data_IF_608459276750
#
_entry.id   IF_608459276750
#
_cell.length_a   1.000
_cell.length_b   1.000
_cell.length_c   1.000
_cell.angle_alpha   90.00
_cell.angle_beta   90.00
_cell.angle_gamma   90.00
#
_symmetry.space_group_name_H-M   'P 1'
#
loop_
_entity.id
_entity.type
_entity.pdbx_description
1 polymer ?
#
# COMPACT_ATOMS: atom_id res chain seq x y z
N UNK A 1 -47.23 -15.54 19.98
CA UNK A 1 -47.28 -14.18 19.59
C UNK A 1 -46.14 -14.01 18.93
N UNK A 2 -47.18 -13.66 17.29
CA UNK A 2 -46.15 -13.32 16.14
C UNK A 2 -46.15 -11.80 15.99
N UNK A 3 -45.09 -10.92 16.33
CA UNK A 3 -45.74 -9.69 15.57
C UNK A 3 -44.57 -8.81 14.71
N UNK A 4 -45.36 -8.92 13.42
CA UNK A 4 -44.73 -8.34 12.18
C UNK A 4 -44.86 -7.03 12.26
N UNK A 5 -43.27 -6.64 12.00
CA UNK A 5 -43.27 -5.19 11.96
C UNK A 5 -43.06 -4.87 10.50
N UNK A 6 -44.04 -3.76 9.94
CA UNK A 6 -43.53 -3.45 9.02
C UNK A 6 -42.94 -1.99 8.70
N UNK A 7 -42.05 -2.81 7.73
CA UNK A 7 -41.32 -1.47 7.45
C UNK A 7 -41.71 -0.72 5.94
N UNK A 8 -42.36 0.28 6.12
CA UNK A 8 -42.79 1.34 5.60
C UNK A 8 -41.71 2.37 4.74
N UNK A 9 -42.02 1.42 3.36
CA UNK A 9 -41.08 2.33 2.21
C UNK A 9 -41.79 3.55 1.81
N UNK A 10 -41.07 4.67 2.36
CA UNK A 10 -41.42 6.40 2.15
C UNK A 10 -41.11 6.65 0.74
N UNK A 11 -41.39 6.47 -0.55
CA UNK A 11 -40.70 6.89 -1.78
C UNK A 11 -40.94 8.11 -2.23
N UNK A 12 -39.89 8.96 -1.98
CA UNK A 12 -40.31 10.57 -2.49
C UNK A 12 -40.25 10.79 -3.77
N UNK A 13 -41.81 10.88 -4.28
CA UNK A 13 -42.08 11.27 -5.60
C UNK A 13 -41.22 12.55 -6.04
N UNK A 14 -40.31 12.76 -6.71
CA UNK A 14 -40.06 13.93 -6.91
C UNK A 14 -40.45 14.21 -8.30
N UNK A 15 -41.21 15.50 -8.48
CA UNK A 15 -42.08 15.52 -9.58
C UNK A 15 -41.14 16.46 -10.41
N UNK A 16 -40.95 16.57 -11.57
CA UNK A 16 -40.07 17.18 -12.26
C UNK A 16 -41.17 18.45 -12.78
N UNK A 17 -40.70 19.35 -12.10
CA UNK A 17 -41.27 20.56 -12.33
C UNK A 17 -40.90 21.49 -13.92
N UNK A 18 -42.31 21.44 -14.61
CA UNK A 18 -42.11 21.84 -16.18
C UNK A 18 -42.03 23.11 -16.00
N UNK A 19 -40.25 23.48 -16.69
CA UNK A 19 -40.15 24.93 -16.86
C UNK A 19 -40.88 25.68 -17.62
N UNK A 20 -42.16 26.29 -17.59
CA UNK A 20 -42.76 27.21 -18.95
C UNK A 20 -41.54 28.11 -18.95
N UNK A 21 -40.90 28.46 -20.31
CA UNK A 21 -39.99 29.37 -20.84
C UNK A 21 -41.15 30.33 -21.46
N UNK A 22 -41.07 31.69 -21.04
CA UNK A 22 -42.03 32.48 -21.60
C UNK A 22 -41.86 32.75 -22.90
N UNK A 23 -42.80 32.97 -23.82
CA UNK A 23 -43.04 32.93 -25.80
C UNK A 23 -42.38 34.62 -25.95
N UNK A 24 -41.54 34.55 -25.89
CA UNK A 24 -40.62 36.02 -26.12
C UNK A 24 -40.76 35.91 -28.11
N UNK A 25 -42.60 36.45 -27.95
CA UNK A 25 -42.87 37.09 -29.36
C UNK A 25 -42.62 38.64 -29.85
N UNK A 26 -41.73 38.93 -30.47
CA UNK A 26 -41.32 40.21 -30.99
C UNK A 26 -40.37 40.85 -30.98
N UNK A 27 -39.06 40.25 -31.10
CA UNK A 27 -37.98 41.77 -31.35
C UNK A 27 -37.21 40.64 -32.15
N UNK A 28 -36.70 42.06 -33.02
CA UNK A 28 -36.11 41.67 -34.17
C UNK A 28 -34.78 40.80 -34.98
N UNK A 29 -34.86 40.09 -35.24
CA UNK A 29 -34.30 38.87 -36.64
C UNK A 29 -32.46 38.86 -36.23
N UNK A 30 -32.14 39.71 -36.19
CA UNK A 30 -30.80 40.54 -35.78
C UNK A 30 -30.04 40.40 -34.41
N UNK A 31 -30.80 40.69 -33.35
CA UNK A 31 -30.65 40.43 -31.92
C UNK A 31 -30.59 39.33 -31.82
N UNK A 32 -31.61 38.45 -32.22
CA UNK A 32 -31.65 36.51 -31.87
C UNK A 32 -30.68 35.91 -32.91
N UNK A 33 -30.00 36.58 -33.87
CA UNK A 33 -28.84 35.59 -34.60
C UNK A 33 -27.49 35.87 -33.67
N UNK A 34 -27.42 37.18 -33.22
CA UNK A 34 -25.66 37.25 -32.90
C UNK A 34 -26.27 37.09 -31.07
N UNK A 35 -27.25 36.78 -30.61
CA UNK A 35 -27.28 35.81 -29.19
C UNK A 35 -26.91 34.32 -29.66
N UNK A 36 -27.24 33.56 -30.55
CA UNK A 36 -27.03 32.62 -31.15
C UNK A 36 -25.67 32.04 -31.21
N UNK A 37 -24.85 32.92 -32.01
CA UNK A 37 -23.34 32.93 -32.23
C UNK A 37 -23.04 32.98 -31.00
N UNK A 38 -23.16 34.01 -30.11
CA UNK A 38 -22.09 34.12 -28.25
C UNK A 38 -22.44 32.57 -27.81
N UNK A 39 -24.05 31.93 -27.74
CA UNK A 39 -24.39 30.87 -27.33
C UNK A 39 -23.54 29.27 -28.01
N UNK A 40 -23.31 29.55 -29.10
CA UNK A 40 -22.63 28.37 -29.79
C UNK A 40 -20.89 28.97 -29.52
N UNK A 41 -21.11 29.92 -29.53
CA UNK A 41 -18.78 29.97 -29.27
C UNK A 41 -18.54 29.34 -27.70
N UNK A 42 -19.31 29.22 -26.91
CA UNK A 42 -18.97 28.81 -25.33
C UNK A 42 -18.48 27.59 -25.04
N UNK A 43 -19.23 26.14 -26.28
CA UNK A 43 -19.13 24.97 -26.02
C UNK A 43 -17.83 24.37 -26.82
N UNK A 44 -17.38 25.32 -27.42
CA UNK A 44 -15.43 24.62 -27.87
C UNK A 44 -14.34 24.40 -26.81
N UNK A 45 -14.54 24.92 -26.08
CA UNK A 45 -14.06 24.63 -24.66
C UNK A 45 -13.51 23.09 -24.59
N UNK A 46 -12.44 22.56 -25.61
CA UNK A 46 -11.77 21.30 -25.82
C UNK A 46 -10.95 21.04 -24.71
N UNK A 47 -11.48 20.68 -23.35
CA UNK A 47 -10.83 20.86 -21.93
C UNK A 47 -9.46 19.50 -22.74
N UNK A 48 -8.57 19.91 -23.11
CA UNK A 48 -7.25 18.70 -23.14
C UNK A 48 -7.02 18.39 -21.89
N UNK A 49 -7.39 17.08 -21.72
CA UNK A 49 -6.78 16.36 -20.81
C UNK A 49 -5.18 16.07 -21.34
N UNK A 50 -4.36 16.77 -20.39
CA UNK A 50 -2.91 16.77 -20.43
C UNK A 50 -2.60 15.09 -19.99
N UNK A 51 -2.08 14.39 -20.61
CA UNK A 51 -1.74 12.87 -20.18
C UNK A 51 -0.63 13.68 -18.89
N UNK A 52 -0.79 13.20 -17.67
CA UNK A 52 0.04 13.41 -16.57
C UNK A 52 1.50 12.75 -17.54
N UNK A 53 2.47 13.58 -18.28
CA UNK A 53 3.65 13.17 -18.16
C UNK A 53 4.26 12.45 -16.99
N UNK A 54 4.21 10.81 -16.76
CA UNK A 54 4.87 10.37 -15.76
C UNK A 54 6.23 10.37 -15.90
N UNK A 55 6.38 11.07 -14.57
CA UNK A 55 7.54 11.77 -13.57
C UNK A 55 8.70 10.47 -14.16
N UNK A 56 10.14 10.25 -14.30
CA UNK A 56 11.10 9.29 -14.28
C UNK A 56 10.77 8.75 -13.74
N UNK A 57 10.76 7.30 -14.21
CA UNK A 57 10.60 6.26 -13.43
C UNK A 57 11.98 5.36 -13.00
N UNK A 58 11.65 5.66 -11.54
CA UNK A 58 12.93 5.41 -10.54
C UNK A 58 12.73 3.53 -10.74
N UNK A 59 14.37 3.57 -10.71
CA UNK A 59 15.11 2.04 -10.66
C UNK A 59 15.84 1.71 -9.69
N UNK A 60 15.56 2.45 -8.41
CA UNK A 60 15.93 2.50 -7.19
C UNK A 60 15.33 1.43 -6.01
N UNK A 61 16.10 0.96 -5.56
CA UNK A 61 15.86 -0.47 -4.65
C UNK A 61 14.86 0.25 -4.04
N UNK A 62 14.57 0.11 -2.69
CA UNK A 62 14.14 0.22 -1.53
C UNK A 62 15.77 0.24 -0.14
N UNK A 63 15.91 0.89 0.44
CA UNK A 63 17.11 1.07 1.06
C UNK A 63 16.82 0.63 2.89
N UNK A 64 17.25 0.11 3.27
CA UNK A 64 16.86 -0.30 5.27
C UNK A 64 17.81 0.42 5.42
N UNK A 65 16.72 1.61 6.52
CA UNK A 65 17.24 2.09 7.34
C UNK A 65 17.62 1.96 8.88
N UNK A 66 16.93 1.52 9.59
CA UNK A 66 17.07 0.41 10.53
C UNK A 66 16.12 -0.47 10.85
N UNK A 67 16.58 -1.50 11.95
CA UNK A 67 15.64 -2.41 12.34
C UNK A 67 15.58 -2.19 14.42
N UNK A 68 14.12 -2.43 14.85
CA UNK A 68 13.87 -3.05 16.03
C UNK A 68 13.32 -3.54 16.59
N UNK A 69 14.05 -4.88 17.10
CA UNK A 69 15.46 -4.59 17.46
C UNK A 69 16.56 -4.40 16.55
N UNK A 70 17.61 -3.86 16.93
CA UNK A 70 18.71 -3.38 15.76
C UNK A 70 19.27 -4.94 14.93
N UNK A 71 19.94 -4.79 14.21
CA UNK A 71 20.48 -6.27 13.12
C UNK A 71 21.56 -6.54 14.09
N UNK A 72 21.66 -7.70 14.35
CA UNK A 72 22.81 -8.19 15.38
C UNK A 72 22.79 -8.07 16.96
N UNK A 73 21.55 -7.67 17.22
CA UNK A 73 21.37 -7.39 18.49
C UNK A 73 21.69 -8.86 19.45
N UNK A 74 22.01 -8.42 20.69
CA UNK A 74 22.17 -9.41 21.30
C UNK A 74 21.30 -9.44 22.79
N UNK A 75 20.68 -10.50 23.44
CA UNK A 75 20.05 -10.39 24.51
C UNK A 75 18.69 -10.11 24.16
N UNK A 76 18.04 -10.47 23.01
CA UNK A 76 17.01 -10.20 22.60
C UNK A 76 15.70 -10.72 23.42
N UNK A 77 14.49 -10.56 24.06
CA UNK A 77 13.47 -10.95 24.32
C UNK A 77 12.22 -10.64 23.63
N UNK A 78 12.30 -9.43 22.18
CA UNK A 78 11.14 -9.25 21.69
C UNK A 78 10.90 -10.34 21.05
N UNK A 79 9.74 -10.69 20.78
CA UNK A 79 9.10 -11.84 19.97
C UNK A 79 8.38 -10.94 18.13
N UNK A 80 8.92 -9.70 18.67
CA UNK A 80 8.02 -8.36 17.32
C UNK A 80 9.63 -8.26 16.63
N UNK A 81 9.69 -7.53 15.45
CA UNK A 81 11.06 -7.50 14.77
C UNK A 81 9.89 -6.53 14.17
N UNK A 82 10.78 -4.83 14.05
CA UNK A 82 10.64 -3.95 12.85
C UNK A 82 11.54 -3.44 12.01
N UNK A 83 11.05 -3.52 10.41
CA UNK A 83 12.40 -2.78 10.04
C UNK A 83 11.85 -1.76 9.15
N UNK A 84 13.03 -0.66 8.92
CA UNK A 84 12.23 0.72 8.61
C UNK A 84 13.55 0.93 7.60
N UNK A 85 12.31 1.53 6.27
CA UNK A 85 13.01 1.70 4.90
C UNK A 85 12.65 3.03 4.25
N UNK A 86 13.34 3.80 3.42
CA UNK A 86 13.58 5.33 3.34
C UNK A 86 11.98 5.23 2.23
N UNK A 87 11.55 4.26 1.97
CA UNK A 87 10.44 4.43 0.77
C UNK A 87 9.18 3.23 1.36
N UNK A 88 8.37 3.27 0.68
CA UNK A 88 7.06 2.18 0.70
C UNK A 88 7.49 0.88 0.11
N UNK A 89 7.15 0.03 1.12
CA UNK A 89 7.43 -1.82 0.64
C UNK A 89 5.94 -2.40 0.78
N UNK A 90 6.40 -3.20 -0.23
CA UNK A 90 5.77 -4.10 -0.07
C UNK A 90 6.30 -5.48 0.03
N UNK A 91 5.56 -7.02 0.72
CA UNK A 91 6.08 -7.83 0.69
C UNK A 91 5.52 -9.44 -0.04
N UNK A 92 5.85 -9.59 -0.87
CA UNK A 92 5.11 -10.43 -1.95
C UNK A 92 5.50 -12.18 -1.19
N UNK A 93 4.33 -12.68 -0.97
CA UNK A 93 4.41 -13.80 0.05
C UNK A 93 4.78 -14.21 0.47
N UNK A 94 4.58 -13.66 1.46
CA UNK A 94 5.79 -13.80 3.11
C UNK A 94 5.90 -14.87 3.59
N UNK A 95 4.65 -15.98 3.12
CA UNK A 95 4.65 -17.07 4.01
C UNK A 95 5.72 -18.54 3.10
N UNK A 96 5.89 -17.51 1.84
CA UNK A 96 6.54 -18.73 0.67
C UNK A 96 8.08 -18.28 0.45
N UNK A 97 8.67 -17.10 1.08
CA UNK A 97 9.31 -16.34 0.54
C UNK A 97 10.44 -15.61 1.38
N UNK A 98 9.63 -16.11 3.12
CA UNK A 98 10.13 -15.13 3.72
C UNK A 98 10.98 -16.61 4.73
N UNK A 99 12.03 -16.75 5.14
CA UNK A 99 12.27 -18.28 6.22
C UNK A 99 12.79 -17.63 7.57
N UNK A 100 12.31 -18.34 8.40
CA UNK A 100 13.14 -17.91 10.00
C UNK A 100 13.79 -19.23 10.05
N UNK A 101 14.76 -18.78 10.73
CA UNK A 101 15.42 -19.73 11.45
C UNK A 101 16.17 -19.69 12.93
N UNK A 102 15.93 -20.57 14.14
CA UNK A 102 15.36 -21.85 13.93
C UNK A 102 14.22 -22.14 13.47
N UNK A 103 13.39 -23.38 12.53
CA UNK A 103 12.21 -23.68 11.91
C UNK A 103 11.49 -23.20 13.80
N UNK A 104 10.16 -22.65 13.46
CA UNK A 104 9.14 -21.91 13.61
C UNK A 104 7.29 -22.99 13.85
N UNK A 105 7.19 -23.52 14.78
CA UNK A 105 5.63 -23.96 14.97
C UNK A 105 4.79 -23.71 14.22
N UNK A 106 4.47 -22.52 15.12
CA UNK A 106 3.44 -21.61 14.01
C UNK A 106 3.89 -20.33 13.12
N UNK A 107 3.68 -20.08 11.85
CA UNK A 107 4.26 -19.33 10.95
C UNK A 107 4.52 -18.03 11.24
N UNK A 108 5.15 -17.27 11.30
CA UNK A 108 5.57 -15.78 11.60
C UNK A 108 4.58 -14.72 11.20
N UNK A 109 3.57 -14.04 12.01
CA UNK A 109 2.77 -12.82 11.31
C UNK A 109 3.75 -12.08 10.62
N UNK A 110 3.82 -11.78 9.52
CA UNK A 110 4.46 -10.74 8.51
C UNK A 110 3.24 -9.47 8.14
N UNK A 111 3.78 -8.25 8.20
CA UNK A 111 3.15 -7.50 7.39
C UNK A 111 3.93 -6.11 7.25
N UNK A 112 3.67 -5.92 6.13
CA UNK A 112 4.16 -4.70 5.42
C UNK A 112 3.54 -3.16 5.74
N UNK A 113 3.98 -2.57 6.26
CA UNK A 113 2.93 -1.43 6.59
C UNK A 113 3.54 0.22 6.33
N UNK A 114 3.10 0.86 5.44
CA UNK A 114 3.74 1.66 5.02
C UNK A 114 5.42 1.42 4.17
N UNK A 115 6.53 2.53 5.37
CA UNK A 115 7.49 2.09 5.17
C UNK A 115 8.23 1.23 6.28
N UNK A 116 7.40 0.51 6.09
CA UNK A 116 7.94 -0.94 7.89
C UNK A 116 7.55 -1.81 7.17
N UNK A 117 8.23 -2.95 7.81
CA UNK A 117 7.85 -4.52 7.54
C UNK A 117 8.11 -4.75 9.30
N UNK A 118 7.12 -5.63 9.23
CA UNK A 118 6.66 -6.23 11.24
C UNK A 118 6.79 -7.43 10.68
N UNK A 119 7.49 -7.96 11.61
CA UNK A 119 7.35 -9.81 11.68
C UNK A 119 7.37 -10.01 13.46
N UNK A 120 6.25 -10.77 13.51
CA UNK A 120 5.49 -10.89 14.70
C UNK A 120 5.77 -13.06 15.25
N UNK A 121 7.32 -13.19 15.65
CA UNK A 121 7.31 -14.81 15.70
C UNK A 121 6.16 -15.49 16.57
N UNK A 122 5.54 -15.94 16.58
CA UNK A 122 4.15 -16.81 17.46
C UNK A 122 4.94 -17.84 18.36
N UNK A 123 6.16 -18.14 17.96
CA UNK A 123 6.22 -19.09 19.38
C UNK A 123 7.13 -18.77 20.34
N UNK A 124 7.45 -18.99 21.46
CA UNK A 124 8.26 -18.91 22.60
C UNK A 124 9.47 -18.66 22.33
N UNK A 125 10.56 -17.32 22.10
CA UNK A 125 11.65 -17.70 21.96
C UNK A 125 12.56 -18.64 22.77
N UNK A 126 13.56 -19.38 22.10
CA UNK A 126 14.93 -20.60 22.91
C UNK A 126 15.65 -19.28 23.62
N UNK A 127 15.99 -19.80 24.75
CA UNK A 127 17.10 -18.97 25.27
C UNK A 127 18.17 -19.57 24.14
N UNK A 128 19.41 -18.50 24.42
CA UNK A 128 20.65 -18.44 24.44
C UNK A 128 20.40 -18.83 22.04
N UNK A 129 19.73 -18.45 21.71
CA UNK A 129 19.78 -18.92 20.32
C UNK A 129 19.76 -17.90 19.56
N UNK A 130 20.35 -18.08 18.26
CA UNK A 130 19.95 -16.60 17.39
C UNK A 130 19.07 -17.09 16.55
N UNK A 131 18.34 -16.14 15.91
CA UNK A 131 17.07 -16.27 15.19
C UNK A 131 17.82 -15.55 13.81
N UNK A 132 17.39 -16.15 12.64
CA UNK A 132 17.59 -15.35 11.45
C UNK A 132 16.54 -15.46 10.57
N UNK A 133 15.66 -14.31 10.22
CA UNK A 133 15.06 -14.33 8.73
C UNK A 133 15.50 -13.52 7.82
N UNK A 134 15.39 -14.26 6.74
CA UNK A 134 15.53 -14.44 5.74
C UNK A 134 14.81 -14.08 4.46
N UNK A 135 14.53 -12.98 4.04
CA UNK A 135 13.54 -12.46 3.15
C UNK A 135 13.73 -12.49 1.38
N UNK A 136 15.06 -13.28 1.41
CA UNK A 136 15.31 -13.38 0.08
C UNK A 136 14.69 -12.25 -1.11
N UNK A 137 14.39 -12.01 -2.41
CA UNK A 137 13.80 -10.99 -3.30
C UNK A 137 12.19 -10.62 -2.77
N UNK A 138 11.66 -11.53 -1.59
CA UNK A 138 10.39 -10.69 -1.11
C UNK A 138 10.14 -9.55 -1.07
N UNK A 139 11.20 -8.17 -0.53
CA UNK A 139 10.94 -7.15 -0.22
C UNK A 139 10.77 -6.41 -1.30
N UNK A 140 10.23 -5.69 -1.65
CA UNK A 140 9.99 -4.41 -2.99
C UNK A 140 9.20 -3.21 -2.76
N UNK A 141 9.93 -2.04 -3.34
CA UNK A 141 9.47 -0.71 -3.33
C UNK A 141 7.93 -0.91 -4.19
N UNK A 142 6.66 -0.19 -3.32
CA UNK A 142 5.37 -0.42 -3.69
C UNK A 142 4.82 0.26 -5.04
N UNK A 143 5.84 1.26 -5.17
CA UNK A 143 5.21 2.24 -7.21
C UNK A 143 5.57 1.25 -8.04
N UNK A 144 7.06 1.11 -8.44
CA UNK A 144 7.54 0.44 -9.28
C UNK A 144 7.87 -0.70 -9.08
N UNK A 145 7.93 -1.46 -7.46
CA UNK A 145 8.07 -3.23 -7.66
C UNK A 145 9.79 -3.27 -7.90
N UNK A 146 10.44 -2.04 -7.77
CA UNK A 146 11.81 -2.60 -7.75
C UNK A 146 12.58 -3.70 -6.25
N UNK A 147 13.19 -4.43 -6.38
CA UNK A 147 13.57 -5.53 -5.36
C UNK A 147 14.64 -5.06 -4.58
N UNK A 148 14.10 -5.33 -3.32
CA UNK A 148 15.65 -5.09 -2.29
C UNK A 148 16.70 -6.04 -2.93
N UNK A 149 16.53 -7.17 -3.43
CA UNK A 149 17.52 -8.06 -3.77
C UNK A 149 17.69 -8.67 -1.85
N UNK A 150 18.66 -9.72 -1.84
CA UNK A 150 18.67 -10.80 -0.47
C UNK A 150 19.27 -9.80 0.82
N UNK A 151 17.94 -10.16 1.15
CA UNK A 151 18.00 -9.39 2.77
C UNK A 151 17.69 -10.28 3.97
N UNK A 152 18.48 -10.19 4.70
CA UNK A 152 18.90 -11.55 5.69
C UNK A 152 18.69 -10.34 7.08
N UNK A 153 18.30 -10.64 8.41
CA UNK A 153 18.24 -10.06 9.66
C UNK A 153 18.23 -10.97 10.71
N UNK A 154 19.33 -10.45 11.63
CA UNK A 154 19.50 -11.93 12.68
C UNK A 154 19.29 -11.10 14.06
N UNK A 155 19.48 -12.01 15.00
CA UNK A 155 18.86 -11.47 16.33
C UNK A 155 19.52 -12.72 17.33
N UNK A 156 19.84 -12.18 18.92
CA UNK A 156 20.27 -13.31 19.35
C UNK A 156 19.50 -13.77 20.95
N UNK A 157 19.14 -14.64 21.33
CA UNK A 157 18.34 -14.20 22.92
C UNK A 157 19.37 -14.09 23.67
N UNK A 158 20.30 -14.97 23.40
CA UNK A 158 21.81 -15.28 24.28
C UNK A 158 22.91 -13.86 23.60
N UNK A 159 23.83 -13.82 24.51
CA UNK A 159 25.13 -12.95 24.93
C UNK A 159 25.82 -12.59 23.25
N UNK A 160 25.56 -13.63 22.50
CA UNK A 160 26.04 -13.80 21.37
C UNK A 160 25.67 -13.78 20.23
N UNK A 161 25.97 -13.80 19.12
CA UNK A 161 25.64 -14.27 17.98
C UNK A 161 26.42 -15.54 17.17
N UNK A 162 25.07 -16.74 16.75
CA UNK A 162 26.38 -17.57 16.02
C UNK A 162 26.16 -17.26 14.57
N UNK A 163 27.66 -17.15 14.09
CA UNK A 163 28.01 -17.01 13.08
C UNK A 163 28.28 -17.67 12.04
N UNK A 164 27.84 -18.51 11.01
CA UNK A 164 27.98 -20.00 10.81
C UNK A 164 28.76 -18.97 9.82
N UNK A 165 30.02 -19.01 9.26
CA UNK A 165 30.86 -19.21 8.34
C UNK A 165 30.85 -20.58 7.27
N UNK A 166 30.77 -21.02 6.42
CA UNK A 166 31.27 -21.73 5.61
C UNK A 166 31.99 -21.84 4.61
N UNK A 167 33.39 -21.76 4.78
CA UNK A 167 34.06 -22.15 3.92
C UNK A 167 34.46 -23.04 3.74
N UNK A 168 34.39 -23.33 1.77
CA UNK A 168 34.85 -24.43 1.09
C UNK A 168 35.82 -24.11 0.20
N UNK A 169 37.30 -25.26 0.38
CA UNK A 169 37.92 -24.63 -1.12
C UNK A 169 37.10 -25.99 -2.81
N UNK A 170 37.28 -25.31 -3.65
CA UNK A 170 36.81 -25.83 -4.87
C UNK A 170 38.00 -26.33 -5.27
#
# INVERSE_FOLDING_TARGET
GLTKEKRSQNTAQVSPSLWVLPSLKGIGGGLSLLLTVIIGGVFTSCARMGTPDGGWYDETPPKVLGATPADKATDVKAQKVKISFDEFVKIDNPTENVIVSPPQLQAPEIKATGKSIEVKLLDSLKANTTYTIDFSDAISDNNEGNPLGNYTYSFSTGAEIDTMEVSGYV
#
